data_IF_642480708516
#
_entry.id   IF_642480708516
#
_cell.length_a   1.000
_cell.length_b   1.000
_cell.length_c   1.000
_cell.angle_alpha   90.00
_cell.angle_beta   90.00
_cell.angle_gamma   90.00
#
_symmetry.space_group_name_H-M   'P 1'
#
loop_
_entity.id
_entity.type
_entity.pdbx_description
1 polymer ?
#
# COMPACT_ATOMS: atom_id res chain seq x y z
N UNK A 1 -28.77 27.14 48.99
CA UNK A 1 -28.35 25.73 48.94
C UNK A 1 -27.87 25.41 47.38
N UNK A 2 -26.41 25.48 47.43
CA UNK A 2 -25.65 25.31 46.17
C UNK A 2 -25.91 23.37 45.85
N UNK A 3 -26.31 23.34 44.61
CA UNK A 3 -26.46 22.60 43.82
C UNK A 3 -25.29 22.22 43.40
N UNK A 4 -23.83 21.65 43.12
CA UNK A 4 -22.68 21.20 42.75
C UNK A 4 -23.35 19.77 41.38
N UNK A 5 -23.14 20.54 39.96
CA UNK A 5 -23.11 19.66 39.05
C UNK A 5 -22.01 18.61 39.03
N UNK A 6 -22.02 17.40 39.32
CA UNK A 6 -20.93 16.32 38.92
C UNK A 6 -20.47 15.73 36.98
N UNK A 7 -19.94 16.63 36.96
CA UNK A 7 -19.78 16.20 34.77
C UNK A 7 -18.80 14.81 35.32
N UNK A 8 -19.31 13.64 34.93
CA UNK A 8 -18.78 12.57 34.67
C UNK A 8 -17.81 12.34 33.27
N UNK A 9 -16.35 12.93 33.32
CA UNK A 9 -15.60 12.53 31.88
C UNK A 9 -15.55 11.12 31.67
N UNK A 10 -16.00 10.67 30.72
CA UNK A 10 -16.19 9.16 30.44
C UNK A 10 -15.12 8.86 29.32
N UNK A 11 -13.55 8.49 29.86
CA UNK A 11 -12.47 8.45 29.24
C UNK A 11 -12.99 6.61 28.47
N UNK A 12 -13.12 6.77 26.88
CA UNK A 12 -13.35 5.76 26.63
C UNK A 12 -12.08 5.18 25.70
N UNK A 13 -11.06 4.31 26.33
CA UNK A 13 -9.60 3.80 26.29
C UNK A 13 -10.13 2.79 25.00
N UNK A 14 -9.99 3.27 23.70
CA UNK A 14 -10.39 2.05 22.92
C UNK A 14 -9.19 1.26 22.65
N UNK A 15 -9.07 0.04 22.64
CA UNK A 15 -7.97 -0.60 22.31
C UNK A 15 -7.44 -1.07 21.15
N UNK A 16 -6.56 -0.22 20.64
CA UNK A 16 -5.95 -0.33 19.62
C UNK A 16 -4.89 -1.43 19.46
N UNK A 17 -5.52 -2.49 18.48
CA UNK A 17 -4.52 -3.71 18.52
C UNK A 17 -3.81 -3.19 17.21
N UNK A 18 -2.08 -3.27 17.30
CA UNK A 18 -1.51 -3.13 16.29
C UNK A 18 -1.57 -4.29 15.76
N UNK A 19 -2.13 -4.50 14.41
CA UNK A 19 -2.04 -5.66 13.55
C UNK A 19 0.05 -5.40 13.07
N UNK A 20 0.40 -6.70 13.28
CA UNK A 20 1.66 -6.85 13.07
C UNK A 20 2.05 -7.99 12.00
N UNK A 21 2.46 -7.46 11.24
CA UNK A 21 2.94 -8.24 9.42
C UNK A 21 3.75 -9.71 10.18
N UNK A 22 3.16 -10.91 10.28
CA UNK A 22 3.82 -11.83 10.15
C UNK A 22 4.74 -12.44 8.64
N UNK A 23 5.98 -13.05 9.29
CA UNK A 23 6.91 -13.35 8.21
C UNK A 23 6.01 -14.97 7.81
N UNK A 24 6.09 -14.69 6.51
CA UNK A 24 5.57 -16.23 5.84
C UNK A 24 6.62 -16.70 5.09
N UNK A 25 7.82 -16.99 5.36
CA UNK A 25 9.25 -17.48 4.81
C UNK A 25 8.95 -18.48 4.98
N UNK A 26 9.40 -19.92 4.40
CA UNK A 26 9.53 -21.12 4.30
C UNK A 26 7.82 -22.12 4.29
N UNK A 27 7.00 -20.59 4.22
CA UNK A 27 5.85 -21.47 3.65
C UNK A 27 5.73 -21.91 2.58
N UNK A 28 4.92 -23.65 2.29
CA UNK A 28 4.13 -23.37 0.51
C UNK A 28 2.94 -23.42 0.76
N UNK A 29 2.90 -22.64 -0.61
CA UNK A 29 1.36 -21.85 -1.00
C UNK A 29 0.93 -22.85 -2.07
N UNK A 30 0.55 -23.91 -2.22
CA UNK A 30 -0.51 -24.66 -3.57
C UNK A 30 1.61 -25.55 -3.87
N UNK A 31 2.14 -24.96 -5.16
CA UNK A 31 3.75 -24.75 -5.70
C UNK A 31 4.79 -24.34 -5.15
N UNK A 32 4.21 -23.20 -4.78
CA UNK A 32 5.67 -22.19 -4.20
C UNK A 32 6.09 -22.26 -2.58
N UNK A 33 7.35 -22.25 -2.88
CA UNK A 33 7.54 -21.90 -1.95
C UNK A 33 8.44 -20.07 -1.42
N UNK A 34 7.48 -19.61 -0.57
CA UNK A 34 8.32 -18.13 -0.10
C UNK A 34 9.61 -18.35 0.59
N UNK A 35 10.91 -17.58 -0.28
CA UNK A 35 12.08 -17.15 0.16
C UNK A 35 12.46 -16.14 0.55
N UNK A 36 13.44 -15.58 1.03
CA UNK A 36 13.63 -14.21 1.32
C UNK A 36 14.88 -13.72 0.52
N UNK A 37 14.91 -12.81 -0.38
CA UNK A 37 16.04 -12.31 -1.48
C UNK A 37 16.15 -10.99 -0.89
N UNK A 38 16.11 -10.42 0.33
CA UNK A 38 16.60 -9.11 0.50
C UNK A 38 17.96 -9.14 1.14
N UNK A 39 18.47 -8.01 1.15
CA UNK A 39 19.76 -7.93 1.04
C UNK A 39 20.36 -6.62 2.29
N UNK A 40 20.95 -6.72 3.38
CA UNK A 40 21.65 -5.69 4.15
C UNK A 40 20.00 -5.03 4.57
N UNK A 41 20.19 -3.66 3.86
CA UNK A 41 19.13 -2.61 4.69
C UNK A 41 18.07 -2.96 4.10
N UNK A 42 17.82 -4.02 2.81
CA UNK A 42 16.38 -4.66 2.38
C UNK A 42 15.31 -5.02 3.71
N UNK A 43 15.82 -5.20 4.84
CA UNK A 43 15.10 -5.86 5.63
C UNK A 43 13.39 -6.22 5.59
N UNK A 44 12.94 -7.50 5.54
CA UNK A 44 11.68 -7.06 5.68
C UNK A 44 10.88 -6.81 6.40
N UNK A 45 11.11 -5.78 7.79
CA UNK A 45 11.10 -5.33 8.74
C UNK A 45 11.74 -4.35 9.66
N UNK A 46 12.52 -3.72 8.67
CA UNK A 46 13.18 -2.22 8.78
C UNK A 46 12.07 -1.38 8.27
N UNK A 47 11.96 -0.76 9.77
CA UNK A 47 10.79 1.23 9.67
C UNK A 47 11.72 1.95 8.85
N UNK A 48 12.45 1.32 8.00
CA UNK A 48 13.47 2.21 7.09
C UNK A 48 12.50 2.27 5.73
N UNK A 49 11.55 2.79 5.74
CA UNK A 49 10.70 3.62 4.70
C UNK A 49 10.31 2.99 3.56
N UNK A 50 9.16 3.40 3.11
CA UNK A 50 8.22 2.86 1.87
C UNK A 50 8.91 2.78 0.37
N UNK A 51 10.23 3.59 0.47
CA UNK A 51 11.26 3.88 -0.69
C UNK A 51 12.78 3.24 0.00
N UNK A 52 12.79 1.85 -0.21
CA UNK A 52 14.19 1.73 -1.18
C UNK A 52 14.27 2.61 -2.12
N UNK A 53 15.52 2.98 -2.71
CA UNK A 53 15.35 4.22 -3.76
C UNK A 53 14.68 3.56 -4.85
N UNK A 54 15.01 1.79 -4.97
CA UNK A 54 14.26 1.02 -6.35
C UNK A 54 13.34 0.40 -6.69
N UNK A 55 12.15 0.55 -5.37
CA UNK A 55 11.00 0.10 -5.12
C UNK A 55 9.98 0.68 -4.19
N UNK A 56 8.59 0.53 -4.67
CA UNK A 56 7.74 1.27 -3.62
C UNK A 56 7.06 0.12 -2.99
N UNK A 57 7.00 0.20 -1.68
CA UNK A 57 6.20 -0.79 -0.43
C UNK A 57 7.12 -1.46 0.52
N UNK A 58 6.65 -2.52 0.86
CA UNK A 58 6.97 -3.70 2.05
C UNK A 58 7.68 -4.69 1.39
N UNK A 59 8.88 -5.17 1.20
CA UNK A 59 9.07 -6.61 0.51
C UNK A 59 8.38 -7.54 1.12
N UNK A 60 7.66 -8.61 0.77
CA UNK A 60 7.28 -9.68 1.44
C UNK A 60 8.05 -10.84 1.51
N UNK A 61 8.12 -10.97 -0.25
CA UNK A 61 9.09 -12.08 -0.02
C UNK A 61 9.19 -12.67 -1.69
N UNK A 62 9.81 -13.69 -1.96
CA UNK A 62 9.73 -13.93 -3.07
C UNK A 62 9.32 -15.72 -3.22
N UNK A 63 8.51 -15.83 -3.93
CA UNK A 63 8.25 -17.43 -5.05
C UNK A 63 8.84 -17.86 -5.79
N UNK A 64 9.02 -19.20 -5.07
CA UNK A 64 9.89 -19.68 -6.30
C UNK A 64 9.47 -21.32 -6.25
N UNK A 65 9.64 -22.07 -7.26
CA UNK A 65 9.08 -23.35 -7.70
C UNK A 65 7.96 -23.65 -8.41
N UNK A 66 7.44 -22.60 -8.53
CA UNK A 66 6.20 -22.26 -9.67
C UNK A 66 6.70 -22.28 -11.30
N UNK A 67 6.24 -22.83 -12.04
CA UNK A 67 6.86 -22.82 -13.46
C UNK A 67 5.50 -22.18 -14.47
N UNK A 68 4.64 -21.51 -13.63
CA UNK A 68 3.51 -20.77 -14.24
C UNK A 68 3.74 -19.24 -14.29
N UNK A 69 3.03 -18.99 -15.78
CA UNK A 69 3.31 -17.75 -16.37
C UNK A 69 2.53 -16.61 -15.13
N UNK A 70 1.38 -16.83 -14.52
CA UNK A 70 0.43 -16.26 -13.51
C UNK A 70 0.53 -16.52 -12.29
N UNK A 71 0.43 -16.09 -10.95
CA UNK A 71 -0.14 -16.23 -10.01
C UNK A 71 -1.74 -16.18 -9.86
N UNK A 72 -2.67 -17.71 -9.33
CA UNK A 72 -3.79 -17.42 -9.38
C UNK A 72 -4.33 -16.44 -7.89
N UNK A 73 -5.74 -15.96 -8.74
CA UNK A 73 -6.20 -14.81 -7.61
C UNK A 73 -6.07 -15.62 -6.26
N UNK A 74 -6.59 -17.02 -5.71
CA UNK A 74 -6.47 -18.13 -4.62
C UNK A 74 -5.24 -17.75 -3.83
N UNK A 75 -3.81 -17.56 -4.93
CA UNK A 75 -3.19 -17.53 -4.23
C UNK A 75 -2.62 -16.58 -3.55
N UNK A 76 -2.76 -15.34 -4.13
CA UNK A 76 -2.48 -13.90 -3.70
C UNK A 76 -3.61 -13.90 -2.74
N UNK A 77 -4.66 -13.82 -2.58
CA UNK A 77 -5.31 -14.07 -1.17
C UNK A 77 -5.03 -14.69 -0.07
N UNK A 78 -4.40 -15.64 -0.37
CA UNK A 78 -3.73 -16.84 0.57
C UNK A 78 -2.53 -15.89 1.44
N UNK A 79 -1.91 -15.94 0.41
CA UNK A 79 -0.56 -14.93 1.11
C UNK A 79 -0.39 -13.82 1.64
N UNK A 80 -1.60 -13.29 0.95
CA UNK A 80 -1.58 -11.97 1.52
C UNK A 80 -2.28 -11.56 3.16
N UNK A 81 -3.39 -12.86 3.36
CA UNK A 81 -3.79 -12.95 4.32
C UNK A 81 -3.40 -13.37 5.83
N UNK A 82 -2.51 -14.54 5.21
CA UNK A 82 -1.41 -15.19 6.27
C UNK A 82 -0.17 -13.69 6.97
N UNK A 83 -0.07 -12.90 5.35
CA UNK A 83 0.88 -11.83 5.48
C UNK A 83 0.59 -10.69 6.38
N UNK A 84 -1.07 -10.32 6.57
CA UNK A 84 -1.90 -9.51 7.38
C UNK A 84 -2.14 -9.73 8.54
N UNK A 85 -1.93 -11.13 8.66
CA UNK A 85 -2.47 -11.95 9.52
C UNK A 85 -4.47 -11.86 9.72
N UNK A 86 -5.19 -11.00 8.73
CA UNK A 86 -6.49 -11.02 8.68
C UNK A 86 -6.85 -11.38 7.12
N UNK A 87 -8.20 -12.05 7.53
CA UNK A 87 -8.47 -12.42 5.64
C UNK A 87 -8.33 -10.64 4.70
N UNK A 88 -7.91 -11.18 3.73
CA UNK A 88 -7.49 -10.43 2.45
C UNK A 88 -8.65 -10.58 1.24
N UNK A 89 -9.23 -9.94 0.70
CA UNK A 89 -9.88 -10.55 -0.42
C UNK A 89 -9.14 -9.69 -1.87
N UNK A 90 -9.03 -10.37 -2.85
CA UNK A 90 -8.65 -9.61 -4.14
C UNK A 90 -9.41 -8.38 -4.43
N UNK A 91 -9.00 -7.64 -4.73
CA UNK A 91 -10.25 -7.10 -5.75
C UNK A 91 -10.13 -6.38 -7.12
N UNK A 92 -9.44 -6.33 -7.97
CA UNK A 92 -9.12 -6.46 -9.29
C UNK A 92 -7.79 -6.76 -9.67
N UNK A 93 -7.30 -7.99 -10.51
CA UNK A 93 -5.82 -8.05 -10.70
C UNK A 93 -5.54 -7.32 -11.66
N UNK A 94 -4.79 -7.06 -12.33
CA UNK A 94 -4.11 -6.30 -13.42
C UNK A 94 -2.62 -6.51 -14.00
N UNK A 95 -2.60 -7.39 -14.79
CA UNK A 95 -1.15 -7.66 -15.52
C UNK A 95 -1.13 -6.66 -16.52
N UNK A 96 0.23 -5.96 -16.60
CA UNK A 96 0.93 -5.93 -18.22
C UNK A 96 2.03 -6.69 -18.65
N UNK A 97 2.23 -7.51 -19.46
CA UNK A 97 2.94 -7.96 -20.16
C UNK A 97 4.11 -7.22 -21.06
N UNK A 98 5.57 -7.43 -20.40
CA UNK A 98 6.94 -6.89 -21.41
C UNK A 98 6.31 -7.38 -22.74
N UNK A 99 6.23 -6.25 -23.65
CA UNK A 99 6.48 -4.90 -23.58
C UNK A 99 5.99 -4.19 -23.26
N UNK A 100 4.36 -4.26 -23.14
CA UNK A 100 3.46 -3.59 -23.15
C UNK A 100 3.66 -2.57 -21.95
N UNK A 101 2.93 -1.27 -22.53
CA UNK A 101 3.63 -0.17 -21.40
C UNK A 101 2.04 0.33 -20.24
N UNK A 102 0.99 -0.59 -20.76
CA UNK A 102 -0.52 -0.54 -20.03
C UNK A 102 -1.61 -1.33 -19.96
N UNK A 103 -2.21 -1.41 -19.42
CA UNK A 103 -3.20 -2.46 -19.54
C UNK A 103 -4.53 -2.12 -18.36
N UNK A 104 -6.02 -1.80 -18.93
CA UNK A 104 -6.69 -1.09 -17.96
C UNK A 104 -6.02 0.21 -17.26
N UNK A 105 -6.57 0.56 -16.23
CA UNK A 105 -5.91 1.62 -15.39
C UNK A 105 -4.24 1.43 -14.96
N UNK A 106 -3.58 0.55 -14.86
CA UNK A 106 -2.48 0.21 -14.89
C UNK A 106 -1.64 0.80 -15.56
N UNK A 107 -0.80 1.55 -15.78
CA UNK A 107 0.77 2.18 -16.38
C UNK A 107 1.97 1.62 -16.05
N UNK A 108 3.06 1.30 -16.65
CA UNK A 108 4.49 1.11 -16.06
C UNK A 108 4.91 1.49 -17.14
N UNK A 109 6.24 1.82 -17.08
CA UNK A 109 7.67 2.04 -17.78
C UNK A 109 8.84 1.21 -17.24
N UNK A 110 9.62 1.39 -17.85
CA UNK A 110 11.21 0.75 -18.18
C UNK A 110 12.17 1.31 -18.64
N UNK A 111 13.29 0.86 -17.55
CA UNK A 111 14.77 1.44 -17.50
C UNK A 111 15.29 0.81 -18.30
N UNK A 112 16.33 0.82 -19.31
CA UNK A 112 17.60 0.41 -19.98
C UNK A 112 17.44 -1.11 -19.35
N UNK A 113 17.45 -2.25 -20.16
CA UNK A 113 17.78 -3.44 -19.09
C UNK A 113 16.56 -3.98 -18.52
N UNK A 114 15.68 -3.55 -18.61
CA UNK A 114 14.47 -4.02 -17.83
C UNK A 114 14.78 -4.56 -16.41
N UNK A 115 15.29 -4.37 -15.42
CA UNK A 115 15.45 -4.44 -14.23
C UNK A 115 14.87 -3.35 -13.13
N UNK A 116 14.39 -2.14 -13.76
CA UNK A 116 13.78 -1.42 -12.82
C UNK A 116 12.50 -0.78 -13.67
N UNK A 117 11.99 0.18 -13.11
CA UNK A 117 10.85 1.35 -14.01
C UNK A 117 9.98 1.94 -12.75
N UNK A 118 8.99 2.31 -13.29
CA UNK A 118 8.04 3.32 -12.72
C UNK A 118 6.27 2.33 -13.31
N UNK A 119 5.64 2.52 -11.92
CA UNK A 119 4.34 2.44 -12.32
C UNK A 119 3.41 3.47 -11.83
N UNK A 120 2.00 3.54 -12.47
CA UNK A 120 0.84 4.55 -12.05
C UNK A 120 -0.25 3.89 -12.41
N UNK A 121 -0.76 4.44 -12.23
CA UNK A 121 -2.54 4.45 -12.16
C UNK A 121 -3.29 6.05 -12.95
N UNK A 122 -4.47 5.14 -13.85
CA UNK A 122 -5.23 6.69 -14.36
C UNK A 122 -6.33 6.33 -13.68
N UNK A 123 -7.27 5.62 -13.14
CA UNK A 123 -8.54 5.74 -12.89
C UNK A 123 -8.89 6.78 -12.01
N UNK A 124 -9.62 7.42 -12.48
CA UNK A 124 -10.98 9.02 -12.31
C UNK A 124 -12.11 8.10 -11.89
N UNK A 125 -12.38 8.10 -10.46
CA UNK A 125 -13.93 8.31 -9.89
C UNK A 125 -14.40 6.76 -9.46
N UNK A 126 -14.04 5.56 -8.58
CA UNK A 126 -13.12 5.96 -7.49
C UNK A 126 -11.47 6.06 -8.51
N UNK A 127 -10.61 7.44 -7.60
CA UNK A 127 -9.01 6.95 -7.74
C UNK A 127 -9.08 5.79 -7.04
N UNK A 128 -8.45 4.82 -8.10
CA UNK A 128 -7.74 3.67 -7.81
C UNK A 128 -6.31 3.69 -7.43
N UNK A 129 -5.55 2.35 -6.80
CA UNK A 129 -3.80 2.59 -6.39
C UNK A 129 -3.75 0.91 -6.71
N UNK A 130 -2.60 1.20 -6.01
CA UNK A 130 -1.97 -0.24 -6.08
C UNK A 130 -1.61 -0.56 -4.10
N UNK A 131 -2.56 -1.68 -3.70
CA UNK A 131 -2.54 -2.10 -2.38
C UNK A 131 -1.00 -3.35 -2.39
N UNK A 132 -1.31 -4.09 -3.74
CA UNK A 132 0.14 -5.11 -3.50
C UNK A 132 0.18 -5.19 -5.09
N UNK A 133 1.32 -5.55 -5.34
CA UNK A 133 1.90 -5.97 -6.11
C UNK A 133 3.05 -7.16 -6.94
N UNK A 134 3.07 -7.47 -7.73
CA UNK A 134 3.94 -8.67 -8.22
C UNK A 134 4.77 -8.39 -9.39
N UNK A 135 5.72 -8.92 -9.21
CA UNK A 135 6.95 -8.49 -10.22
C UNK A 135 7.32 -9.86 -10.48
N UNK A 136 7.45 -10.62 -12.02
CA UNK A 136 8.03 -11.71 -12.45
C UNK A 136 8.83 -10.97 -13.22
N UNK A 137 9.99 -12.54 -13.26
CA UNK A 137 11.13 -12.84 -14.12
C UNK A 137 11.73 -13.68 -13.95
N UNK A 138 11.66 -14.68 -15.34
CA UNK A 138 12.34 -15.80 -14.99
C UNK A 138 10.75 -16.65 -14.42
N UNK A 139 11.33 -17.54 -13.50
CA UNK A 139 10.48 -18.45 -12.67
C UNK A 139 10.00 -18.21 -11.22
N UNK A 140 10.38 -16.71 -11.07
CA UNK A 140 10.03 -16.04 -9.44
C UNK A 140 9.25 -15.42 -9.55
N UNK A 141 8.71 -14.76 -8.33
CA UNK A 141 7.82 -13.94 -8.11
C UNK A 141 8.00 -12.89 -7.01
N UNK A 142 8.57 -11.81 -7.33
CA UNK A 142 8.59 -10.91 -6.22
C UNK A 142 7.21 -10.29 -5.49
N UNK A 143 7.14 -10.28 -4.04
CA UNK A 143 5.85 -9.94 -3.91
C UNK A 143 5.96 -8.49 -2.86
N UNK A 144 5.20 -7.14 -3.39
CA UNK A 144 5.21 -6.69 -2.28
C UNK A 144 3.81 -5.71 -2.27
N UNK A 145 4.33 -5.46 -0.63
CA UNK A 145 2.65 -4.59 0.05
C UNK A 145 2.59 -3.23 0.07
N UNK A 146 1.75 -2.24 -0.07
CA UNK A 146 1.63 -0.78 -0.41
C UNK A 146 0.56 -0.41 0.18
N UNK A 147 1.14 0.11 1.12
CA UNK A 147 0.03 1.12 2.78
C UNK A 147 0.27 2.35 3.01
N UNK A 148 -0.31 3.03 2.68
CA UNK A 148 -1.72 3.39 1.87
C UNK A 148 -1.67 3.09 0.42
N UNK A 149 -2.55 2.43 0.02
CA UNK A 149 -2.59 2.27 -1.68
C UNK A 149 -2.03 3.29 -2.14
N UNK A 150 -1.37 2.96 -2.95
CA UNK A 150 -0.63 4.74 -3.83
C UNK A 150 -0.82 4.46 -5.33
N UNK A 151 -1.24 5.39 -5.80
CA UNK A 151 -1.10 5.68 -7.12
C UNK A 151 0.09 5.32 -8.22
N UNK A 152 1.45 5.92 -8.03
CA UNK A 152 2.13 5.13 -8.57
C UNK A 152 3.12 4.99 -7.71
N UNK A 153 4.46 4.42 -7.90
CA UNK A 153 5.78 4.49 -7.25
C UNK A 153 6.91 3.27 -8.30
N UNK A 154 7.69 2.53 -7.67
CA UNK A 154 8.68 1.99 -8.64
C UNK A 154 8.77 1.06 -8.14
N UNK A 155 10.02 0.22 -8.98
CA UNK A 155 9.68 -1.42 -9.21
C UNK A 155 10.88 -1.77 -9.43
N UNK A 156 11.21 -3.10 -9.08
CA UNK A 156 12.33 -3.38 -9.37
C UNK A 156 12.51 -5.35 -9.58
N UNK A 157 13.20 -5.72 -10.51
CA UNK A 157 13.70 -7.20 -10.41
C UNK A 157 14.70 -7.97 -9.39
N UNK A 158 15.02 -6.55 -8.33
CA UNK A 158 16.27 -7.54 -8.00
C UNK A 158 16.25 -8.60 -6.62
N UNK A 159 14.84 -8.78 -6.39
CA UNK A 159 14.71 -9.95 -5.77
C UNK A 159 14.12 -11.44 -6.29
N UNK A 160 14.50 -11.40 -7.66
CA UNK A 160 14.75 -12.52 -8.40
C UNK A 160 16.11 -13.03 -8.81
N UNK A 161 15.95 -14.33 -8.97
CA UNK A 161 16.81 -15.00 -9.24
C UNK A 161 16.61 -16.26 -10.40
N UNK A 162 17.19 -16.31 -11.63
CA UNK A 162 17.35 -17.49 -12.59
C UNK A 162 17.78 -18.22 -12.19
N UNK A 163 17.97 -19.58 -12.57
CA UNK A 163 18.45 -20.78 -12.59
C UNK A 163 19.92 -20.89 -12.38
N UNK A 164 20.67 -19.55 -13.11
CA UNK A 164 21.91 -19.42 -13.00
C UNK A 164 22.49 -18.57 -11.97
N UNK A 165 21.72 -17.74 -11.14
CA UNK A 165 21.72 -16.92 -9.92
C UNK A 165 21.92 -15.53 -10.35
N UNK A 166 21.06 -15.18 -10.89
CA UNK A 166 21.80 -13.73 -11.78
C UNK A 166 20.04 -13.02 -11.65
N UNK A 167 20.15 -11.78 -11.89
CA UNK A 167 18.84 -11.05 -11.56
C UNK A 167 18.32 -11.02 -12.96
N UNK A 168 16.91 -11.65 -13.24
CA UNK A 168 16.02 -11.77 -14.41
C UNK A 168 15.91 -10.55 -14.92
N UNK A 169 15.84 -10.28 -16.19
CA UNK A 169 14.72 -8.98 -16.90
C UNK A 169 13.19 -9.14 -16.70
N UNK A 170 12.26 -8.29 -16.28
CA UNK A 170 10.47 -8.00 -16.33
C UNK A 170 10.40 -8.89 -17.65
N UNK A 171 9.56 -10.14 -17.06
CA UNK A 171 8.53 -10.39 -17.95
C UNK A 171 7.22 -10.24 -18.09
N UNK A 172 6.78 -9.55 -16.43
CA UNK A 172 5.55 -8.59 -16.40
C UNK A 172 5.27 -8.33 -14.66
N UNK A 173 4.22 -6.91 -14.82
CA UNK A 173 4.11 -6.32 -13.49
C UNK A 173 2.47 -7.12 -13.66
N UNK A 174 2.17 -7.51 -12.61
CA UNK A 174 0.83 -7.29 -11.79
C UNK A 174 0.56 -7.10 -10.30
N UNK A 175 -0.47 -6.23 -10.32
CA UNK A 175 -1.62 -5.28 -9.04
C UNK A 175 -2.50 -5.80 -9.18
N UNK A 176 -3.09 -5.66 -7.49
CA UNK A 176 -4.32 -5.37 -7.35
C UNK A 176 -4.68 -3.75 -6.96
N UNK A 177 -5.71 -3.77 -7.87
CA UNK A 177 -6.32 -2.31 -7.65
C UNK A 177 -7.29 -2.15 -7.07
N UNK A 178 -7.21 -1.33 -6.00
CA UNK A 178 -7.58 -0.95 -4.74
C UNK A 178 -8.32 0.32 -4.86
N UNK A 179 -9.93 0.48 -4.84
CA UNK A 179 -10.27 2.46 -4.53
C UNK A 179 -8.87 3.13 -3.56
N UNK A 180 -8.35 3.58 -3.88
CA UNK A 180 -7.69 4.64 -2.55
C UNK A 180 -9.01 5.37 -1.90
N UNK A 181 -8.58 5.51 -0.56
CA UNK A 181 -9.33 6.55 0.27
C UNK A 181 -8.87 7.66 0.17
N UNK A 182 -9.62 8.51 -0.37
CA UNK A 182 -9.50 10.35 -0.58
C UNK A 182 -8.63 10.46 1.17
N UNK A 183 -7.14 10.91 0.66
CA UNK A 183 -6.46 11.64 2.13
C UNK A 183 -7.45 12.41 2.80
N UNK A 184 -7.67 12.10 4.17
CA UNK A 184 -8.73 12.70 4.80
C UNK A 184 -8.53 14.38 4.28
N UNK A 185 -9.03 15.31 4.09
CA UNK A 185 -9.03 15.99 3.77
C UNK A 185 -8.93 17.25 4.85
N UNK A 186 -7.92 17.58 5.84
CA UNK A 186 -8.36 18.27 7.10
C UNK A 186 -9.70 18.94 7.05
N UNK A 187 -10.36 18.75 7.62
CA UNK A 187 -11.74 19.98 7.96
C UNK A 187 -11.08 21.08 7.86
N UNK A 188 -12.04 21.97 6.72
CA UNK A 188 -10.88 23.29 6.71
C UNK A 188 -11.45 23.78 7.96
N UNK A 189 -10.33 24.69 8.35
CA UNK A 189 -9.83 25.78 9.57
C UNK A 189 -10.75 26.55 9.17
N UNK A 190 -11.18 26.86 8.16
CA UNK A 190 -12.27 27.80 8.01
C UNK A 190 -13.53 27.63 8.54
N UNK A 191 -13.73 26.50 9.35
CA UNK A 191 -14.92 26.10 10.15
C UNK A 191 -14.63 26.66 11.58
N UNK A 192 -13.63 26.61 12.08
CA UNK A 192 -13.28 27.02 13.94
C UNK A 192 -12.52 28.95 13.15
N UNK A 193 -12.13 29.05 12.28
CA UNK A 193 -11.79 30.05 11.69
C UNK A 193 -13.12 31.12 11.76
N UNK A 194 -14.13 30.81 10.76
CA UNK A 194 -15.65 31.40 11.09
C UNK A 194 -16.26 31.17 11.90
N UNK A 195 -15.89 30.47 12.88
CA UNK A 195 -16.66 30.22 14.39
C UNK A 195 -16.48 31.23 15.10
N UNK A 196 -15.19 31.31 15.16
CA UNK A 196 -14.10 32.22 15.89
C UNK A 196 -14.58 33.92 15.25
N UNK A 197 -14.74 34.00 14.13
CA UNK A 197 -14.64 35.46 13.39
C UNK A 197 -16.36 36.08 13.73
N UNK A 198 -17.63 34.54 13.77
CA UNK A 198 -18.45 35.10 14.10
C UNK A 198 -19.12 35.17 15.56
N UNK A 199 -17.49 35.03 16.55
CA UNK A 199 -17.92 34.96 17.94
C UNK A 199 -17.17 36.44 17.98
N UNK A 200 -16.37 37.24 17.39
CA UNK A 200 -15.85 38.16 17.09
C UNK A 200 -16.68 39.10 16.62
N UNK A 201 -17.50 39.22 15.79
CA UNK A 201 -18.72 40.15 15.16
C UNK A 201 -19.21 40.29 16.15
N UNK A 202 -19.78 39.53 16.78
CA UNK A 202 -20.87 39.23 17.72
C UNK A 202 -20.34 40.35 18.85
N UNK A 203 -19.22 39.89 19.43
CA UNK A 203 -18.71 40.31 20.65
C UNK A 203 -18.72 42.08 20.36
N UNK A 204 -18.06 42.27 19.21
CA UNK A 204 -17.72 43.62 18.88
C UNK A 204 -18.99 44.17 18.98
N UNK A 205 -20.28 43.66 17.64
CA UNK A 205 -21.56 44.20 17.39
C UNK A 205 -22.27 44.74 19.24
N UNK A 206 -21.84 44.29 19.90
CA UNK A 206 -22.65 44.43 21.44
C UNK A 206 -22.53 45.71 22.02
N UNK A 207 -20.80 46.07 21.75
CA UNK A 207 -20.83 47.28 22.49
C UNK A 207 -20.92 48.58 21.59
N UNK A 208 -21.98 48.59 20.91
CA UNK A 208 -21.92 49.76 19.62
C UNK A 208 -23.49 50.04 20.29
N UNK A 209 -24.62 49.10 20.60
CA UNK A 209 -25.74 49.60 20.40
C UNK A 209 -26.40 49.76 22.36
N UNK A 210 -24.90 49.87 23.10
CA UNK A 210 -25.74 50.52 24.44
C UNK A 210 -25.52 51.98 24.27
N UNK A 211 -26.04 52.70 23.85
CA UNK A 211 -26.31 54.33 23.82
C UNK A 211 -27.32 54.33 24.28
#
# INVERSE_FOLDING_TARGET
MKKKALLIVLIIVGLVTSAHAIPIFGNLYEEFTVVDRSSGADAPYGMDGYTAGDYTGIYIGTLTGGNNDNLASTTWETIFSDFLGSPYDVTAITKVDEPDLSTGDLTITYDPGLLTGTWSTTGSDPAVGVSFYSIKGAQEFALYYVDPALQSGTWTTRHLLNGGGNIPELSHFTADLVPTSPAPVPEPATIILMGIGLLGIAGFGRRKFKK
#
